data_IF_851185313349
#
_entry.id   IF_851185313349
#
_cell.length_a   1.000
_cell.length_b   1.000
_cell.length_c   1.000
_cell.angle_alpha   90.00
_cell.angle_beta   90.00
_cell.angle_gamma   90.00
#
_symmetry.space_group_name_H-M   'P 1'
#
loop_
_entity.id
_entity.type
_entity.pdbx_description
1 polymer ?
#
# COMPACT_ATOMS: atom_id res chain seq x y z
N UNK A 1 -19.70 -31.41 -38.80
CA UNK A 1 -19.20 -29.83 -39.42
C UNK A 1 -20.73 -29.19 -40.12
N UNK A 2 -20.52 -28.41 -39.49
CA UNK A 2 -21.31 -26.99 -40.02
C UNK A 2 -20.75 -25.78 -40.01
N UNK A 3 -21.22 -25.12 -40.91
CA UNK A 3 -20.62 -23.72 -41.81
C UNK A 3 -20.06 -22.59 -40.79
N UNK A 4 -18.84 -22.16 -40.75
CA UNK A 4 -18.80 -20.85 -40.17
C UNK A 4 -18.98 -19.87 -41.81
N UNK A 5 -19.81 -20.07 -42.82
CA UNK A 5 -20.53 -19.18 -43.52
C UNK A 5 -20.99 -17.89 -43.49
N UNK A 6 -21.98 -19.24 -42.96
CA UNK A 6 -23.51 -18.15 -42.69
C UNK A 6 -23.37 -16.83 -41.76
N UNK A 7 -22.55 -16.67 -40.21
CA UNK A 7 -22.31 -15.91 -39.69
C UNK A 7 -21.71 -14.57 -40.40
N UNK A 8 -21.19 -14.53 -41.72
CA UNK A 8 -20.73 -13.88 -42.27
C UNK A 8 -21.46 -12.61 -43.03
N UNK A 9 -22.67 -13.18 -43.69
CA UNK A 9 -23.72 -12.38 -44.01
C UNK A 9 -24.56 -11.60 -43.23
N UNK A 10 -24.22 -11.84 -42.07
CA UNK A 10 -25.35 -11.33 -41.01
C UNK A 10 -24.61 -9.70 -40.65
N UNK A 11 -23.56 -9.94 -40.74
CA UNK A 11 -23.19 -8.66 -40.98
C UNK A 11 -22.62 -7.78 -41.61
N UNK A 12 -23.51 -8.29 -43.08
CA UNK A 12 -23.64 -6.99 -44.05
C UNK A 12 -24.80 -6.77 -44.72
N UNK A 13 -26.13 -6.47 -43.48
CA UNK A 13 -27.29 -6.48 -43.47
C UNK A 13 -27.86 -4.86 -42.70
N UNK A 14 -26.87 -4.10 -42.08
CA UNK A 14 -27.21 -3.04 -41.28
C UNK A 14 -26.81 -1.99 -41.96
N UNK A 15 -27.61 -1.70 -42.61
CA UNK A 15 -28.02 -0.41 -44.02
C UNK A 15 -26.95 1.03 -43.70
N UNK A 16 -26.35 1.51 -43.99
CA UNK A 16 -26.54 3.13 -44.68
C UNK A 16 -27.20 3.79 -43.72
N UNK A 17 -26.87 5.03 -42.85
CA UNK A 17 -27.34 5.86 -42.52
C UNK A 17 -26.76 6.61 -42.17
N UNK A 18 -25.33 7.30 -43.32
CA UNK A 18 -24.26 8.33 -43.29
C UNK A 18 -25.09 9.69 -42.90
N UNK A 19 -25.22 10.67 -41.60
CA UNK A 19 -24.83 12.23 -41.94
C UNK A 19 -23.51 12.46 -41.98
N UNK A 20 -23.20 13.55 -42.85
CA UNK A 20 -21.78 14.27 -43.12
C UNK A 20 -21.43 14.72 -42.46
N UNK A 21 -19.44 15.44 -42.05
CA UNK A 21 -19.50 16.31 -41.25
C UNK A 21 -20.20 17.74 -41.29
N UNK A 22 -20.17 18.47 -39.96
CA UNK A 22 -20.19 19.51 -40.15
C UNK A 22 -19.21 20.81 -40.68
N UNK A 23 -19.62 21.49 -41.55
CA UNK A 23 -18.31 22.57 -42.16
C UNK A 23 -17.98 23.59 -41.46
N UNK A 24 -16.86 23.52 -41.51
CA UNK A 24 -16.32 24.94 -41.32
C UNK A 24 -16.74 26.27 -40.86
N UNK A 25 -16.67 27.13 -40.00
CA UNK A 25 -17.08 28.34 -39.66
C UNK A 25 -17.29 29.25 -41.20
N UNK A 26 -18.63 30.09 -41.20
CA UNK A 26 -18.01 31.01 -42.36
C UNK A 26 -18.19 32.88 -41.47
N UNK A 27 -16.99 33.69 -42.50
CA UNK A 27 -17.02 34.82 -42.07
C UNK A 27 -18.05 35.72 -42.73
N UNK A 28 -18.39 36.15 -42.00
CA UNK A 28 -19.77 37.23 -42.22
C UNK A 28 -19.33 38.74 -42.40
N UNK A 29 -19.83 38.75 -43.79
CA UNK A 29 -20.11 40.28 -44.43
C UNK A 29 -21.42 40.18 -44.92
N UNK A 30 -22.14 41.59 -44.63
CA UNK A 30 -23.23 42.46 -44.96
C UNK A 30 -24.48 41.74 -44.80
N UNK A 31 -25.33 42.47 -44.04
CA UNK A 31 -26.31 43.82 -44.35
C UNK A 31 -27.98 43.18 -44.60
N UNK A 32 -29.23 43.38 -43.94
CA UNK A 32 -29.68 44.95 -43.61
C UNK A 32 -30.30 45.37 -41.85
N UNK A 33 -29.90 46.73 -42.09
CA UNK A 33 -30.71 47.59 -41.32
C UNK A 33 -31.92 46.97 -40.31
N UNK A 34 -32.55 47.43 -39.22
CA UNK A 34 -33.84 48.08 -38.59
C UNK A 34 -33.34 48.82 -37.38
N UNK A 35 -34.10 50.01 -37.12
CA UNK A 35 -33.17 51.40 -36.50
C UNK A 35 -33.60 51.57 -35.02
N UNK A 36 -32.60 52.08 -34.59
CA UNK A 36 -32.45 52.57 -33.37
C UNK A 36 -31.03 52.74 -32.67
N UNK A 37 -30.99 54.34 -32.83
CA UNK A 37 -29.64 55.22 -32.70
C UNK A 37 -29.06 54.82 -31.14
N UNK A 38 -28.01 55.41 -31.32
CA UNK A 38 -27.00 55.93 -30.60
C UNK A 38 -25.28 55.89 -31.19
N UNK A 39 -24.57 56.40 -31.83
CA UNK A 39 -23.40 56.29 -31.74
C UNK A 39 -22.32 57.76 -30.99
N UNK A 40 -21.86 57.43 -30.20
CA UNK A 40 -20.54 57.79 -29.87
C UNK A 40 -19.48 57.62 -30.14
N UNK A 41 -18.71 58.93 -30.55
CA UNK A 41 -17.50 58.73 -31.90
C UNK A 41 -16.31 57.85 -31.74
N UNK A 42 -15.53 56.86 -32.43
CA UNK A 42 -14.13 56.50 -32.03
C UNK A 42 -13.13 57.50 -32.37
N UNK A 43 -12.85 57.51 -30.93
CA UNK A 43 -11.80 57.96 -30.63
C UNK A 43 -10.71 56.87 -30.25
N UNK A 44 -9.61 56.94 -30.87
CA UNK A 44 -8.26 56.16 -30.51
C UNK A 44 -8.03 56.13 -29.36
N UNK A 45 -6.90 55.61 -28.41
CA UNK A 45 -6.50 55.49 -27.26
C UNK A 45 -5.53 56.64 -27.44
N UNK A 46 -5.41 57.96 -27.08
CA UNK A 46 -3.89 58.43 -27.01
C UNK A 46 -3.20 57.60 -25.61
N UNK A 47 -1.83 57.88 -26.08
CA UNK A 47 -1.15 56.98 -25.24
C UNK A 47 -1.43 57.44 -23.66
N UNK A 48 -0.24 56.65 -22.30
CA UNK A 48 -0.40 57.20 -21.17
C UNK A 48 -1.62 56.59 -19.94
N UNK A 49 -1.70 56.18 -20.14
CA UNK A 49 -2.70 55.32 -19.25
C UNK A 49 -1.96 55.66 -17.75
N UNK A 50 -2.69 56.62 -17.17
CA UNK A 50 -1.73 57.65 -16.00
C UNK A 50 -1.92 56.11 -15.00
N UNK A 51 -0.75 55.46 -14.30
CA UNK A 51 -1.19 54.40 -13.23
C UNK A 51 -0.35 55.14 -12.03
N UNK A 52 -1.12 56.12 -11.67
CA UNK A 52 -0.72 56.82 -10.34
C UNK A 52 -1.67 56.25 -9.15
N UNK A 53 -3.01 56.24 -9.39
CA UNK A 53 -3.71 55.63 -8.65
C UNK A 53 -3.65 54.56 -8.11
N UNK A 54 -3.37 53.29 -9.29
CA UNK A 54 -2.78 52.37 -8.71
C UNK A 54 -1.63 52.13 -8.10
N UNK A 55 -0.34 53.09 -8.02
CA UNK A 55 0.74 53.13 -7.44
C UNK A 55 0.34 53.55 -5.92
N UNK A 56 -0.55 54.96 -5.79
CA UNK A 56 -0.60 55.35 -4.29
C UNK A 56 -1.21 54.09 -3.74
N UNK A 57 -2.32 52.78 -3.86
CA UNK A 57 -2.68 51.95 -3.48
C UNK A 57 -1.80 50.82 -3.46
N UNK A 58 -0.31 51.07 -3.61
CA UNK A 58 0.41 49.68 -3.27
C UNK A 58 1.57 50.43 -2.84
N UNK A 59 1.53 51.75 -2.48
CA UNK A 59 2.62 52.33 -2.12
C UNK A 59 3.07 52.33 -0.95
N UNK A 60 2.22 51.62 0.01
CA UNK A 60 2.41 51.42 1.39
C UNK A 60 2.79 49.96 1.47
N UNK A 61 2.92 49.03 0.51
CA UNK A 61 3.32 47.64 0.62
C UNK A 61 4.82 47.59 -0.06
N UNK A 62 5.46 48.73 -0.76
CA UNK A 62 6.20 49.18 -1.18
C UNK A 62 7.47 49.95 -0.72
N UNK A 63 6.56 51.16 0.25
CA UNK A 63 7.35 51.70 1.47
C UNK A 63 7.87 50.95 2.38
N UNK A 64 7.43 49.52 2.78
CA UNK A 64 7.89 48.25 3.67
C UNK A 64 8.90 48.29 3.48
N UNK A 65 9.86 49.12 3.66
CA UNK A 65 11.77 48.80 3.75
C UNK A 65 11.53 47.42 5.05
N UNK A 66 12.50 46.26 4.19
CA UNK A 66 12.58 45.19 4.98
C UNK A 66 13.63 45.89 6.30
N UNK A 67 13.25 45.84 7.55
CA UNK A 67 14.06 45.59 8.39
C UNK A 67 15.14 44.98 8.52
N UNK A 68 16.36 45.30 8.58
CA UNK A 68 17.87 44.59 8.56
C UNK A 68 18.17 45.18 10.24
N UNK A 69 17.98 43.99 11.23
CA UNK A 69 19.02 44.29 12.57
C UNK A 69 18.77 42.76 13.12
N UNK A 70 20.65 42.95 13.21
CA UNK A 70 21.15 41.23 14.18
C UNK A 70 20.93 40.04 13.65
N UNK A 71 22.57 39.77 14.00
CA UNK A 71 22.45 38.16 13.82
C UNK A 71 22.39 37.07 15.20
N UNK A 72 21.22 37.00 15.49
CA UNK A 72 21.07 35.79 16.39
C UNK A 72 20.25 34.93 16.14
N UNK A 73 21.44 33.54 16.38
CA UNK A 73 21.00 32.28 16.49
C UNK A 73 19.42 31.50 16.10
N UNK A 74 19.63 29.93 15.39
CA UNK A 74 18.68 29.39 15.33
C UNK A 74 17.39 29.97 14.59
N UNK A 75 17.83 29.35 13.11
CA UNK A 75 17.13 28.84 12.29
C UNK A 75 16.92 27.93 12.64
N UNK A 76 15.42 27.66 13.53
CA UNK A 76 15.14 26.04 13.37
C UNK A 76 15.65 25.31 11.94
N UNK A 77 16.24 24.49 11.86
CA UNK A 77 16.93 23.57 10.75
C UNK A 77 15.10 22.73 10.71
N UNK A 78 15.22 22.91 10.05
CA UNK A 78 13.19 22.33 10.00
C UNK A 78 13.64 20.79 9.96
N UNK A 79 13.07 20.25 10.80
CA UNK A 79 13.18 19.04 10.98
C UNK A 79 13.22 17.83 9.37
N UNK A 80 13.92 17.72 8.82
CA UNK A 80 13.44 16.65 7.81
C UNK A 80 13.14 15.31 8.66
N UNK A 81 11.89 15.70 9.31
CA UNK A 81 11.00 14.10 10.05
C UNK A 81 10.47 14.05 8.46
N UNK A 82 10.82 12.81 7.86
CA UNK A 82 9.81 11.91 7.18
C UNK A 82 8.76 11.82 7.93
N UNK A 83 7.58 12.62 7.82
CA UNK A 83 6.14 12.51 8.28
C UNK A 83 5.51 11.47 7.45
N UNK A 84 5.52 10.47 8.42
CA UNK A 84 4.94 9.03 8.36
C UNK A 84 3.71 9.20 8.45
N UNK A 85 2.65 9.24 7.34
CA UNK A 85 1.05 9.54 7.72
C UNK A 85 0.67 8.18 7.84
N UNK A 86 0.02 7.66 8.54
CA UNK A 86 -1.23 6.28 8.12
C UNK A 86 -2.38 7.38 7.67
N UNK A 87 -2.58 6.36 6.53
CA UNK A 87 -3.67 6.61 5.43
C UNK A 87 -4.87 6.39 6.56
N UNK A 88 -6.02 6.77 6.38
CA UNK A 88 -7.22 7.01 6.96
C UNK A 88 -7.61 5.34 6.49
N UNK A 89 -7.78 5.21 5.60
CA UNK A 89 -8.92 4.50 5.06
C UNK A 89 -7.73 3.24 4.60
N UNK A 90 -6.80 3.03 4.11
CA UNK A 90 -6.21 1.91 3.72
C UNK A 90 -5.26 1.23 4.83
N UNK A 91 -4.80 2.59 6.29
CA UNK A 91 -4.37 1.84 7.20
C UNK A 91 -2.74 1.86 6.70
N UNK A 92 -2.33 1.90 5.95
CA UNK A 92 -1.08 1.98 5.43
C UNK A 92 -0.42 2.94 6.00
N UNK A 93 0.73 3.11 6.59
CA UNK A 93 2.20 3.87 6.66
C UNK A 93 2.91 4.68 5.53
N UNK A 94 2.68 5.55 5.18
CA UNK A 94 2.74 5.85 3.94
C UNK A 94 4.23 7.04 4.22
N UNK A 95 5.51 7.07 3.91
CA UNK A 95 6.69 8.17 3.54
C UNK A 95 6.56 8.70 1.98
N UNK A 96 7.19 10.23 1.85
CA UNK A 96 7.20 10.88 0.30
C UNK A 96 5.99 10.94 0.05
N UNK A 97 5.29 11.46 0.64
CA UNK A 97 3.98 11.62 -0.32
C UNK A 97 4.21 12.06 -1.14
N UNK A 98 3.22 11.80 -2.49
CA UNK A 98 2.98 12.61 -3.54
C UNK A 98 1.98 13.70 -3.81
N UNK A 99 0.96 13.36 -3.14
CA UNK A 99 -0.03 14.18 -2.65
C UNK A 99 -0.28 14.76 -1.01
N UNK A 100 -0.89 16.16 -0.88
CA UNK A 100 -1.25 16.11 0.33
C UNK A 100 -2.63 15.48 0.79
N UNK A 101 -2.54 15.32 2.31
CA UNK A 101 -3.03 13.99 2.82
C UNK A 101 -4.90 14.40 2.70
N UNK A 102 -5.46 16.28 2.44
CA UNK A 102 -6.53 16.50 1.92
C UNK A 102 -6.78 16.21 0.58
N UNK A 103 -5.96 16.25 -0.33
CA UNK A 103 -6.58 15.80 -1.46
C UNK A 103 -6.49 14.22 -1.57
N UNK A 104 -6.10 13.47 -0.61
CA UNK A 104 -6.09 11.74 -0.50
C UNK A 104 -7.76 12.31 0.17
N UNK A 105 -8.07 12.91 0.91
CA UNK A 105 -9.20 13.00 1.53
C UNK A 105 -10.38 13.03 0.80
N UNK A 106 -10.25 14.09 -0.29
CA UNK A 106 -11.01 14.35 -0.74
C UNK A 106 -11.71 13.98 -2.03
N UNK A 107 -10.81 13.21 -2.94
CA UNK A 107 -10.50 11.73 -3.39
C UNK A 107 -11.39 10.71 -3.14
N UNK A 108 -11.25 10.85 -1.52
CA UNK A 108 -11.95 9.43 -1.19
C UNK A 108 -13.19 9.61 -0.82
N UNK A 109 -13.78 11.17 -0.38
CA UNK A 109 -14.61 11.37 0.29
C UNK A 109 -16.08 10.80 -0.07
N UNK A 110 -16.29 10.79 -1.47
CA UNK A 110 -17.72 10.57 -1.95
C UNK A 110 -17.45 9.21 -2.86
N UNK A 111 -16.49 8.21 -2.83
CA UNK A 111 -15.93 6.94 -3.04
C UNK A 111 -16.30 5.82 -1.98
N UNK A 112 -16.57 4.78 -2.30
CA UNK A 112 -16.79 3.37 -1.36
C UNK A 112 -15.29 3.12 -1.36
N UNK A 113 -14.60 2.97 -0.34
CA UNK A 113 -13.74 2.47 -0.14
C UNK A 113 -13.13 0.63 0.31
N UNK A 114 -12.99 0.26 -0.53
CA UNK A 114 -12.97 -1.17 -0.42
C UNK A 114 -11.42 -1.80 -0.58
N UNK A 115 -11.28 -2.36 0.80
CA UNK A 115 -10.27 -3.15 1.40
C UNK A 115 -9.56 -4.47 0.39
N UNK A 116 -8.33 -4.55 0.04
CA UNK A 116 -8.10 -5.50 -0.67
C UNK A 116 -8.40 -6.75 -0.49
N UNK A 117 -8.23 -7.07 1.16
CA UNK A 117 -8.59 -8.36 1.85
C UNK A 117 -10.56 -8.56 1.89
N UNK A 118 -10.72 -7.47 1.37
CA UNK A 118 -12.82 -7.70 0.92
C UNK A 118 -13.17 -8.23 -0.10
N UNK A 119 -11.63 -7.30 -1.38
CA UNK A 119 -11.62 -7.76 -2.51
C UNK A 119 -11.46 -9.74 -2.68
N UNK A 120 -10.56 -10.19 -1.74
CA UNK A 120 -10.44 -11.63 -1.98
C UNK A 120 -12.23 -12.59 -1.73
N UNK A 121 -12.86 -12.06 -0.64
CA UNK A 121 -13.83 -12.80 -0.45
C UNK A 121 -15.22 -12.33 -0.73
N UNK A 122 -15.55 -11.41 -1.47
CA UNK A 122 -16.60 -10.59 -2.52
C UNK A 122 -16.71 -11.58 -3.24
N UNK A 123 -17.26 -13.07 -3.51
CA UNK A 123 -18.04 -13.53 -4.16
C UNK A 123 -19.73 -13.44 -4.82
N UNK A 124 -19.32 -12.44 -5.93
CA UNK A 124 -20.30 -11.72 -6.25
C UNK A 124 -20.80 -10.10 -6.50
N UNK A 125 -20.91 -9.75 -7.98
CA UNK A 125 -20.35 -8.82 -8.35
C UNK A 125 -21.53 -7.45 -8.07
N UNK A 126 -22.21 -7.98 -6.77
CA UNK A 126 -23.39 -6.67 -6.59
C UNK A 126 -22.48 -5.78 -5.55
N UNK A 127 -21.44 -5.90 -5.34
CA UNK A 127 -20.50 -4.95 -4.33
C UNK A 127 -19.53 -4.14 -5.04
N UNK A 128 -19.52 -4.16 -6.49
CA UNK A 128 -18.45 -3.76 -7.13
C UNK A 128 -19.66 -2.51 -7.83
N UNK A 129 -21.14 -2.47 -7.68
CA UNK A 129 -22.19 -1.85 -8.59
C UNK A 129 -21.47 -0.17 -7.84
N UNK A 130 -20.99 1.08 -9.11
CA UNK A 130 -21.22 2.54 -8.78
C UNK A 130 -19.79 3.02 -8.25
N UNK A 131 -19.65 3.71 -7.67
CA UNK A 131 -18.50 4.59 -7.80
C UNK A 131 -17.11 3.98 -6.40
N UNK A 132 -16.67 2.86 -6.35
CA UNK A 132 -15.63 2.58 -5.58
C UNK A 132 -14.27 2.72 -6.16
N UNK A 133 -13.51 2.49 -5.10
CA UNK A 133 -11.83 2.51 -4.69
C UNK A 133 -10.71 1.32 -3.86
N UNK A 134 -9.85 1.51 -4.11
CA UNK A 134 -8.70 0.53 -2.88
C UNK A 134 -7.53 1.32 -3.47
N UNK A 135 -6.88 0.97 -2.43
CA UNK A 135 -5.67 1.38 -2.33
C UNK A 135 -4.62 0.24 -1.48
N UNK A 136 -3.34 -0.02 -2.22
CA UNK A 136 -2.77 -1.08 -1.66
C UNK A 136 -1.46 -0.72 -2.46
N UNK A 137 -0.03 -1.12 -1.71
CA UNK A 137 1.48 -1.61 -2.07
C UNK A 137 1.54 -2.47 -3.27
N UNK A 138 2.56 -1.84 -4.19
CA UNK A 138 2.78 -2.52 -5.41
C UNK A 138 4.19 -3.49 -5.07
N UNK A 139 3.47 -4.71 -5.10
CA UNK A 139 4.60 -5.46 -4.21
C UNK A 139 5.59 -5.84 -4.96
N UNK A 140 4.91 -6.57 -6.42
CA UNK A 140 6.04 -7.30 -7.92
C UNK A 140 5.32 -6.56 -9.23
N UNK A 141 6.46 -6.67 -9.84
CA UNK A 141 6.15 -6.02 -11.16
C UNK A 141 5.69 -7.18 -12.17
N UNK A 142 4.98 -8.22 -12.76
CA UNK A 142 5.21 -8.59 -13.57
C UNK A 142 5.97 -8.24 -14.76
N UNK A 143 6.29 -9.51 -16.14
CA UNK A 143 6.76 -9.22 -17.18
C UNK A 143 5.42 -8.64 -18.14
N UNK A 144 6.13 -7.49 -18.97
CA UNK A 144 5.21 -7.04 -19.90
C UNK A 144 4.91 -8.34 -20.72
N UNK A 145 3.44 -7.95 -21.08
CA UNK A 145 2.70 -8.77 -22.09
C UNK A 145 2.13 -8.22 -23.09
N UNK A 146 1.99 -9.18 -24.36
CA UNK A 146 0.63 -8.16 -25.44
C UNK A 146 -0.30 -9.08 -25.15
N UNK A 147 -1.25 -7.97 -25.72
CA UNK A 147 -2.85 -8.54 -25.75
C UNK A 147 -3.08 -9.43 -27.10
N UNK A 148 -3.79 -9.61 -27.07
CA UNK A 148 -4.54 -10.52 -28.87
C UNK A 148 -4.74 -9.27 -29.62
N UNK A 149 -4.97 -8.13 -28.96
CA UNK A 149 -4.61 -7.01 -29.83
C UNK A 149 -3.57 -6.04 -30.03
N UNK A 150 -2.75 -6.86 -29.97
CA UNK A 150 -1.20 -6.50 -30.60
C UNK A 150 -0.75 -5.32 -29.27
N UNK A 151 -1.74 -4.91 -28.23
CA UNK A 151 -1.52 -3.79 -27.70
C UNK A 151 -0.34 -4.79 -26.35
N UNK A 152 0.54 -3.85 -26.04
CA UNK A 152 1.40 -4.08 -24.38
C UNK A 152 0.78 -3.37 -23.71
N UNK A 153 0.70 -4.58 -22.42
CA UNK A 153 0.15 -4.26 -20.85
C UNK A 153 1.17 -5.14 -19.76
N UNK A 154 1.00 -4.11 -18.43
CA UNK A 154 2.05 -4.94 -17.71
C UNK A 154 0.85 -5.79 -16.35
N UNK A 155 1.29 -6.45 -15.97
CA UNK A 155 1.07 -6.92 -14.64
C UNK A 155 1.59 -6.79 -13.54
N UNK A 156 0.45 -5.99 -12.55
CA UNK A 156 1.48 -6.17 -11.34
C UNK A 156 0.50 -6.80 -9.70
N UNK A 157 1.52 -6.86 -9.01
CA UNK A 157 0.65 -7.31 -7.54
C UNK A 157 0.44 -6.29 -6.75
N UNK A 158 -0.61 -6.30 -6.65
CA UNK A 158 -0.54 -5.06 -5.09
C UNK A 158 -1.22 -6.19 -3.88
N UNK A 159 -0.84 -5.44 -3.00
CA UNK A 159 -1.66 -5.74 -1.82
C UNK A 159 -1.35 -5.14 -0.73
N UNK A 160 -2.13 -5.25 0.77
CA UNK A 160 -2.12 -4.81 2.06
C UNK A 160 -1.03 -4.79 3.00
N UNK A 161 0.29 -5.88 2.88
CA UNK A 161 0.98 -5.96 3.78
C UNK A 161 0.54 -6.71 4.42
N UNK A 162 -0.52 -7.52 4.30
CA UNK A 162 -1.25 -8.15 5.23
C UNK A 162 -1.81 -9.93 4.23
N UNK A 163 -0.84 -10.02 3.55
CA UNK A 163 -0.80 -11.40 2.84
C UNK A 163 -1.70 -11.39 2.09
N UNK A 164 -2.92 -10.55 1.53
CA UNK A 164 -3.64 -10.39 0.90
C UNK A 164 -3.02 -9.71 -0.46
N UNK A 165 -2.91 -10.42 -1.48
CA UNK A 165 -2.75 -9.25 -2.79
C UNK A 165 -3.65 -9.96 -3.67
N UNK A 166 -3.95 -8.63 -4.70
CA UNK A 166 -4.93 -8.95 -5.76
C UNK A 166 -3.56 -8.47 -7.21
N UNK A 167 -3.94 -9.29 -8.55
CA UNK A 167 -3.41 -9.33 -9.53
C UNK A 167 -3.79 -7.84 -10.07
N UNK A 168 -3.44 -6.97 -10.30
CA UNK A 168 -3.56 -5.84 -11.18
C UNK A 168 -3.16 -5.56 -12.99
N UNK A 169 -4.20 -5.63 -13.82
CA UNK A 169 -3.58 -5.24 -15.04
C UNK A 169 -3.72 -3.90 -16.00
N UNK A 170 -2.90 -3.48 -16.05
CA UNK A 170 -2.60 -2.05 -16.79
C UNK A 170 -2.51 -2.26 -18.07
N UNK A 171 -3.27 -1.65 -18.63
CA UNK A 171 -3.53 -1.74 -20.19
C UNK A 171 -3.69 0.15 -20.76
N UNK A 172 -3.14 0.03 -22.26
CA UNK A 172 -3.02 0.86 -22.61
C UNK A 172 -2.57 2.53 -21.84
N UNK A 173 -3.23 3.74 -21.86
CA UNK A 173 -2.48 4.64 -21.15
C UNK A 173 -1.98 4.42 -19.85
N UNK A 174 -2.35 3.97 -18.80
CA UNK A 174 -2.07 3.11 -18.02
C UNK A 174 -1.09 2.50 -17.97
N UNK A 175 -0.98 1.71 -18.18
CA UNK A 175 0.45 1.21 -18.94
C UNK A 175 1.48 2.03 -19.06
N UNK A 176 1.36 2.74 -20.14
CA UNK A 176 2.73 3.46 -20.79
C UNK A 176 2.95 4.46 -19.61
N UNK A 177 1.99 5.34 -18.56
CA UNK A 177 2.63 5.94 -17.53
C UNK A 177 3.06 5.44 -16.17
N UNK A 178 2.19 4.13 -16.16
CA UNK A 178 2.78 3.80 -14.78
C UNK A 178 3.29 2.66 -14.75
N UNK A 179 4.07 2.24 -16.05
CA UNK A 179 5.17 0.74 -16.35
C UNK A 179 6.08 1.14 -15.32
N UNK A 180 6.54 2.48 -15.13
CA UNK A 180 7.94 2.76 -14.72
C UNK A 180 7.99 3.19 -13.21
N UNK A 181 6.83 2.60 -12.47
CA UNK A 181 6.59 3.12 -11.01
C UNK A 181 7.63 2.07 -10.35
N UNK A 182 8.41 2.75 -9.10
CA UNK A 182 9.28 1.85 -8.23
C UNK A 182 8.08 1.25 -6.99
N UNK A 183 8.90 -0.48 -7.52
CA UNK A 183 7.93 -0.94 -6.37
C UNK A 183 8.00 -0.89 -4.63
N UNK A 184 7.35 -1.25 -3.66
CA UNK A 184 7.18 -0.51 -2.70
C UNK A 184 6.23 1.46 -2.59
N UNK A 185 5.77 1.47 -3.77
CA UNK A 185 5.06 2.84 -3.76
C UNK A 185 3.70 2.01 -3.67
N UNK A 186 3.00 3.24 -3.06
CA UNK A 186 1.07 2.99 -2.88
C UNK A 186 0.67 3.69 -3.67
N UNK A 187 -0.57 2.80 -4.27
CA UNK A 187 -1.27 3.39 -5.19
C UNK A 187 -2.76 3.56 -4.47
N UNK A 188 -3.14 3.73 -5.15
CA UNK A 188 -4.91 4.22 -4.95
C UNK A 188 -5.41 3.57 -6.63
N UNK A 189 -6.60 2.97 -6.40
CA UNK A 189 -6.73 2.39 -7.73
C UNK A 189 -8.79 2.60 -7.49
N UNK A 190 -9.07 3.34 -8.69
CA UNK A 190 -10.45 3.59 -8.72
C UNK A 190 -11.39 3.09 -9.81
N UNK A 191 -12.40 2.66 -9.83
CA UNK A 191 -13.36 1.72 -10.71
C UNK A 191 -12.77 0.73 -11.49
N UNK A 192 -11.96 0.04 -10.59
CA UNK A 192 -11.03 -0.73 -11.61
C UNK A 192 -12.16 -2.11 -11.87
N UNK A 193 -12.01 -2.72 -13.26
CA UNK A 193 -12.95 -3.52 -13.27
C UNK A 193 -12.47 -4.95 -13.05
N UNK A 194 -13.20 -5.50 -11.63
CA UNK A 194 -12.71 -6.92 -11.30
C UNK A 194 -13.64 -8.26 -12.09
N UNK A 195 -12.33 -9.03 -12.01
CA UNK A 195 -12.61 -10.06 -12.89
C UNK A 195 -11.93 -11.51 -11.94
N UNK A 196 -12.59 -12.49 -11.96
CA UNK A 196 -12.51 -13.78 -11.38
C UNK A 196 -11.32 -14.19 -12.34
N UNK A 197 -10.19 -14.73 -11.77
CA UNK A 197 -9.23 -15.80 -12.11
C UNK A 197 -9.90 -16.82 -12.94
N UNK A 198 -9.54 -17.26 -13.81
CA UNK A 198 -9.95 -18.48 -15.01
C UNK A 198 -9.77 -19.87 -14.14
N UNK A 199 -8.71 -19.64 -12.91
CA UNK A 199 -8.55 -20.96 -11.82
C UNK A 199 -9.44 -20.84 -11.04
N UNK A 200 -10.79 -20.36 -10.45
CA UNK A 200 -11.14 -19.98 -9.53
C UNK A 200 -10.63 -19.80 -8.12
N UNK A 201 -9.23 -19.42 -8.45
CA UNK A 201 -8.69 -19.52 -6.95
C UNK A 201 -8.22 -17.57 -7.40
N UNK A 202 -8.64 -16.52 -7.29
CA UNK A 202 -8.54 -15.26 -7.23
C UNK A 202 -9.31 -14.34 -7.32
N UNK A 203 -9.16 -13.04 -7.21
CA UNK A 203 -9.63 -11.98 -8.38
C UNK A 203 -8.62 -11.12 -9.12
N UNK A 204 -8.59 -10.45 -9.97
CA UNK A 204 -7.76 -9.59 -11.03
C UNK A 204 -8.50 -8.40 -11.10
N UNK A 205 -8.20 -7.61 -11.42
CA UNK A 205 -8.18 -6.11 -11.59
C UNK A 205 -7.60 -5.42 -12.39
N UNK A 206 -8.26 -4.58 -14.18
CA UNK A 206 -7.78 -4.26 -14.74
C UNK A 206 -8.36 -2.56 -14.69
N UNK A 207 -7.37 -1.52 -15.61
CA UNK A 207 -7.71 -0.74 -15.94
C UNK A 207 -6.65 -0.36 -16.99
N UNK A 208 -7.68 0.78 -17.54
CA UNK A 208 -7.02 1.43 -18.93
C UNK A 208 -6.55 2.65 -18.92
N UNK A 209 -7.52 3.64 -17.78
CA UNK A 209 -7.10 5.10 -18.02
C UNK A 209 -6.25 5.37 -16.73
N UNK A 210 -5.48 6.33 -17.04
CA UNK A 210 -4.38 7.00 -16.04
C UNK A 210 -4.98 7.65 -14.98
N UNK A 211 -6.64 8.09 -14.84
CA UNK A 211 -7.42 8.94 -13.74
C UNK A 211 -7.87 7.79 -13.30
N UNK A 212 -7.89 6.41 -13.45
CA UNK A 212 -8.24 5.09 -12.80
C UNK A 212 -7.09 5.10 -11.65
N UNK A 213 -6.24 5.48 -11.38
CA UNK A 213 -5.06 5.24 -10.22
C UNK A 213 -4.67 6.44 -10.09
N UNK A 214 -4.16 6.50 -8.86
CA UNK A 214 -2.94 7.35 -8.26
C UNK A 214 -2.07 6.81 -7.08
N UNK A 215 -0.71 7.38 -7.57
CA UNK A 215 0.48 7.20 -6.62
C UNK A 215 0.20 8.46 -5.40
N UNK A 216 0.27 7.79 -4.51
CA UNK A 216 0.07 8.36 -2.84
C UNK A 216 1.20 8.45 -2.46
N UNK A 217 2.18 8.09 -2.76
CA UNK A 217 3.38 7.75 -1.81
C UNK A 217 4.45 6.47 -2.01
N UNK A 218 5.09 6.54 -0.81
CA UNK A 218 5.76 5.39 -0.85
C UNK A 218 5.46 4.19 0.70
N UNK A 219 5.07 3.04 1.21
CA UNK A 219 4.98 2.67 2.19
C UNK A 219 6.12 2.34 3.16
N UNK A 220 6.08 2.84 4.19
CA UNK A 220 7.10 2.69 5.29
C UNK A 220 7.49 1.08 5.52
N UNK A 221 6.64 0.52 5.65
CA UNK A 221 6.27 -1.16 6.01
C UNK A 221 6.84 -2.13 4.71
N UNK A 222 6.85 -1.72 3.64
CA UNK A 222 7.41 -2.51 2.48
C UNK A 222 8.90 -2.64 2.20
N UNK A 223 9.33 -4.37 2.82
CA UNK A 223 10.32 -4.51 2.02
C UNK A 223 10.53 -5.66 2.00
N UNK A 224 11.86 -6.04 1.46
CA UNK A 224 12.00 -8.14 0.39
C UNK A 224 12.22 -8.83 1.82
N UNK A 225 12.35 -9.83 1.80
CA UNK A 225 12.29 -11.02 2.73
C UNK A 225 14.41 -10.84 2.44
N UNK A 226 14.58 -11.13 3.58
CA UNK A 226 16.34 -10.96 4.09
C UNK A 226 16.39 -12.85 4.11
N UNK A 227 15.68 -14.16 3.47
CA UNK A 227 15.96 -15.05 2.89
C UNK A 227 16.74 -15.09 2.30
N UNK A 228 17.66 -16.48 2.19
CA UNK A 228 18.41 -17.05 0.54
C UNK A 228 17.43 -18.45 0.35
N UNK A 229 17.00 -18.01 -1.35
CA UNK A 229 16.33 -19.25 -1.61
C UNK A 229 17.74 -20.16 -1.39
N UNK A 230 17.22 -21.85 -2.13
CA UNK A 230 17.95 -23.02 -2.15
C UNK A 230 19.35 -22.45 -2.98
N UNK A 231 19.19 -22.12 -4.16
CA UNK A 231 20.24 -21.44 -5.11
C UNK A 231 20.87 -20.28 -4.31
N UNK A 232 20.88 -20.15 -3.15
CA UNK A 232 22.08 -18.81 -2.56
C UNK A 232 21.08 -17.60 -3.08
N UNK A 233 20.38 -17.06 -4.18
CA UNK A 233 20.14 -15.67 -4.58
C UNK A 233 19.04 -15.44 -3.43
N UNK A 234 19.33 -14.05 -3.10
CA UNK A 234 18.38 -13.55 -2.07
C UNK A 234 16.96 -13.09 -2.59
N UNK A 235 15.87 -13.18 -1.62
CA UNK A 235 14.82 -13.65 -1.76
C UNK A 235 13.69 -12.13 -2.08
N UNK A 236 12.67 -12.60 -3.29
CA UNK A 236 12.50 -10.90 -3.53
C UNK A 236 11.18 -10.98 -3.11
N UNK A 237 10.67 -12.17 -2.34
CA UNK A 237 9.01 -11.77 -1.53
C UNK A 237 9.31 -10.62 -0.78
N UNK A 238 8.12 -9.90 -1.46
CA UNK A 238 7.64 -8.73 -0.47
C UNK A 238 7.16 -9.14 1.12
N UNK A 239 7.29 -8.74 1.93
CA UNK A 239 7.55 -8.69 3.18
C UNK A 239 6.87 -7.32 4.49
N UNK A 240 5.81 -7.31 4.98
CA UNK A 240 5.93 -6.34 5.75
C UNK A 240 6.89 -6.18 7.18
N UNK A 241 7.25 -5.16 7.08
CA UNK A 241 8.50 -5.32 8.22
C UNK A 241 8.35 -4.64 9.33
N UNK A 242 7.15 -4.29 9.69
CA UNK A 242 6.17 -3.96 11.21
C UNK A 242 6.21 -5.45 11.16
N UNK A 243 5.53 -6.69 11.04
CA UNK A 243 5.40 -7.88 11.16
C UNK A 243 6.59 -8.50 11.17
N UNK A 244 7.64 -8.57 10.35
CA UNK A 244 8.58 -9.05 10.47
C UNK A 244 10.10 -9.17 9.37
N UNK A 245 10.95 -10.01 9.39
CA UNK A 245 12.12 -9.43 8.05
C UNK A 245 12.35 -10.75 7.21
N UNK A 246 11.10 -12.05 7.74
CA UNK A 246 11.02 -12.87 6.65
C UNK A 246 9.90 -13.39 6.00
N UNK A 247 9.84 -13.78 4.73
CA UNK A 247 8.12 -13.86 4.42
C UNK A 247 7.85 -15.79 5.17
N UNK A 248 6.72 -15.93 4.54
CA UNK A 248 6.01 -17.41 5.25
C UNK A 248 6.98 -18.48 4.96
N UNK A 249 7.60 -18.63 4.07
CA UNK A 249 8.28 -19.75 3.60
C UNK A 249 9.57 -19.63 4.52
N UNK A 250 10.60 -18.66 4.57
CA UNK A 250 11.73 -18.26 5.73
C UNK A 250 10.98 -18.16 7.08
N UNK A 251 9.74 -18.05 7.28
CA UNK A 251 9.75 -17.48 8.64
C UNK A 251 9.75 -19.06 9.39
N UNK A 252 8.66 -20.05 8.62
CA UNK A 252 8.82 -21.60 8.93
C UNK A 252 10.01 -22.51 8.88
N UNK A 253 11.01 -21.49 8.52
CA UNK A 253 12.50 -22.22 8.33
C UNK A 253 12.60 -21.96 9.29
N UNK A 254 12.93 -20.66 9.91
CA UNK A 254 13.52 -19.74 10.73
C UNK A 254 13.11 -20.39 11.97
N UNK A 255 11.63 -20.61 11.84
CA UNK A 255 10.87 -20.91 13.13
C UNK A 255 11.35 -22.50 13.70
N UNK A 256 11.68 -23.49 12.86
CA UNK A 256 12.08 -24.59 12.82
C UNK A 256 13.73 -24.75 13.31
N UNK A 257 14.25 -23.48 12.93
CA UNK A 257 15.69 -23.42 13.32
C UNK A 257 15.87 -22.96 14.98
N UNK A 258 15.12 -22.54 14.79
CA UNK A 258 14.74 -21.72 16.29
C UNK A 258 14.70 -22.39 17.11
N UNK A 259 13.12 -23.68 16.85
CA UNK A 259 12.89 -25.05 17.88
C UNK A 259 13.96 -26.01 17.72
N UNK A 260 14.84 -26.42 16.96
CA UNK A 260 15.42 -27.25 16.89
C UNK A 260 17.10 -26.86 17.45
N UNK A 261 17.38 -26.00 17.42
CA UNK A 261 18.75 -25.17 17.89
C UNK A 261 18.63 -24.67 19.24
N UNK A 262 17.06 -24.67 19.91
CA UNK A 262 16.95 -24.60 22.06
C UNK A 262 16.60 -26.21 21.98
N UNK A 263 17.32 -27.12 22.50
CA UNK A 263 16.89 -28.42 23.13
C UNK A 263 15.79 -28.32 23.93
N UNK A 264 15.60 -27.27 24.61
CA UNK A 264 14.42 -26.43 25.39
C UNK A 264 12.89 -26.96 25.01
N UNK A 265 13.11 -26.07 23.80
CA UNK A 265 11.83 -25.87 23.62
C UNK A 265 11.66 -27.42 22.15
N UNK A 266 12.50 -28.11 22.08
CA UNK A 266 12.27 -29.43 21.09
C UNK A 266 11.51 -30.19 22.66
N UNK A 267 10.50 -30.62 22.20
CA UNK A 267 10.43 -31.62 23.39
C UNK A 267 10.40 -33.06 23.58
N UNK A 268 11.97 -32.14 23.45
CA UNK A 268 13.07 -33.86 24.34
C UNK A 268 12.22 -33.95 25.16
N UNK A 269 12.70 -35.40 25.58
CA UNK A 269 12.03 -36.45 26.62
C UNK A 269 13.46 -35.70 27.61
N UNK A 270 12.77 -34.68 28.75
CA UNK A 270 13.14 -34.38 29.79
C UNK A 270 12.96 -35.42 30.73
N UNK A 271 13.93 -36.61 30.30
CA UNK A 271 13.86 -37.58 31.44
C UNK A 271 15.29 -36.91 32.59
N UNK A 272 14.57 -35.53 33.44
CA UNK A 272 15.29 -35.24 34.01
C UNK A 272 16.28 -36.38 34.49
N UNK A 273 17.70 -36.67 34.58
CA UNK A 273 18.67 -37.16 34.51
C UNK A 273 18.68 -36.92 36.41
N UNK A 274 18.09 -36.14 36.84
CA UNK A 274 17.89 -37.00 38.59
C UNK A 274 17.06 -37.79 38.20
N UNK A 275 17.98 -38.87 38.10
CA UNK A 275 17.58 -40.24 38.97
C UNK A 275 17.16 -39.52 40.60
N UNK A 276 16.76 -38.73 40.44
CA UNK A 276 16.74 -38.55 42.41
C UNK A 276 16.57 -40.06 42.71
N UNK A 277 17.74 -40.41 43.43
CA UNK A 277 17.63 -41.31 44.29
C UNK A 277 16.93 -41.08 45.61
N UNK A 278 15.42 -41.61 45.93
CA UNK A 278 14.67 -41.03 46.78
C UNK A 278 15.46 -41.42 48.12
N UNK A 279 17.15 -40.81 48.50
CA UNK A 279 17.87 -41.56 49.61
C UNK A 279 16.71 -41.93 50.83
N UNK A 280 16.29 -41.41 51.07
CA UNK A 280 15.29 -41.12 52.03
C UNK A 280 14.63 -40.45 53.09
N UNK A 281 13.85 -39.82 53.73
CA UNK A 281 13.27 -39.03 54.60
C UNK A 281 14.40 -38.12 55.25
N UNK A 282 14.45 -36.78 54.79
CA UNK A 282 15.38 -35.43 55.50
C UNK A 282 14.54 -34.68 56.42
N UNK A 283 14.78 -34.29 57.42
CA UNK A 283 14.41 -33.36 58.46
C UNK A 283 15.50 -32.12 57.76
N UNK A 284 14.40 -31.17 57.63
CA UNK A 284 15.39 -29.53 56.88
C UNK A 284 14.89 -29.28 58.41
N UNK A 285 15.82 -28.69 59.30
CA UNK A 285 15.63 -27.85 60.71
C UNK A 285 15.16 -26.98 60.05
N UNK A 286 14.08 -26.25 60.46
CA UNK A 286 12.87 -24.98 60.40
C UNK A 286 13.71 -23.33 61.28
N UNK A 287 14.86 -23.59 61.56
CA UNK A 287 15.41 -22.92 62.23
C UNK A 287 16.88 -22.13 62.13
N UNK A 288 16.78 -21.84 61.16
CA UNK A 288 17.88 -20.75 60.90
C UNK A 288 17.53 -20.29 59.42
N UNK A 289 17.23 -19.16 59.95
CA UNK A 289 16.44 -17.54 59.22
C UNK A 289 17.98 -17.17 59.08
N UNK A 290 18.76 -17.29 58.08
CA UNK A 290 19.76 -16.87 56.98
C UNK A 290 20.26 -17.72 57.06
N UNK A 291 21.14 -17.81 55.62
CA UNK A 291 22.15 -19.13 55.66
C UNK A 291 23.44 -18.03 55.28
N UNK A 292 24.31 -18.79 56.30
CA UNK A 292 25.80 -17.84 56.17
C UNK A 292 26.71 -18.84 55.12
N UNK A 293 27.11 -18.82 54.09
CA UNK A 293 28.11 -18.92 52.93
C UNK A 293 29.18 -19.88 53.03
N UNK A 294 29.01 -20.47 54.51
CA UNK A 294 30.25 -21.13 54.93
C UNK A 294 30.04 -22.37 55.64
N UNK A 295 29.05 -22.97 55.96
CA UNK A 295 28.67 -24.28 56.52
C UNK A 295 27.52 -25.25 55.86
N UNK A 296 27.99 -25.45 54.78
CA UNK A 296 26.89 -26.47 54.20
C UNK A 296 26.65 -27.38 55.26
N UNK A 297 25.39 -27.50 56.27
CA UNK A 297 24.99 -28.20 57.11
C UNK A 297 24.02 -28.94 56.17
N UNK A 298 24.42 -29.92 55.94
CA UNK A 298 24.11 -31.74 55.02
C UNK A 298 22.20 -31.72 56.16
N UNK A 299 21.43 -32.16 55.59
CA UNK A 299 20.53 -32.71 56.21
C UNK A 299 20.41 -33.79 56.85
N UNK A 300 19.62 -34.30 57.82
CA UNK A 300 20.19 -34.99 58.55
C UNK A 300 18.93 -36.42 57.92
N UNK A 301 19.70 -37.16 57.83
CA UNK A 301 18.70 -38.71 57.18
C UNK A 301 18.25 -39.19 58.59
N UNK A 302 16.49 -39.05 58.47
CA UNK A 302 15.53 -39.24 59.72
C UNK A 302 15.41 -41.01 59.06
N UNK A 303 15.09 -41.17 57.93
CA UNK A 303 14.96 -43.16 57.73
C UNK A 303 15.31 -43.11 55.99
N UNK A 304 15.63 -44.34 56.04
CA UNK A 304 16.04 -44.92 54.54
C UNK A 304 14.81 -45.79 54.16
N UNK A 305 14.79 -45.96 53.05
CA UNK A 305 13.37 -46.42 52.05
C UNK A 305 12.87 -47.56 52.54
N UNK A 306 14.25 -48.83 52.87
CA UNK A 306 13.95 -49.56 53.56
C UNK A 306 13.62 -50.25 54.79
N UNK A 307 13.61 -49.10 55.59
CA UNK A 307 13.06 -48.65 56.92
C UNK A 307 11.31 -47.47 56.43
N UNK A 308 11.16 -47.19 55.91
CA UNK A 308 10.20 -46.46 55.55
C UNK A 308 8.90 -47.98 54.86
N UNK A 309 9.24 -48.57 53.98
CA UNK A 309 8.71 -49.96 53.13
C UNK A 309 8.65 -50.73 54.69
N UNK A 310 9.30 -50.90 55.43
CA UNK A 310 8.74 -51.56 57.18
C UNK A 310 7.56 -51.06 57.89
N UNK A 311 7.95 -50.05 58.21
CA UNK A 311 6.90 -48.90 58.89
C UNK A 311 5.32 -49.05 58.31
N UNK A 312 5.43 -49.10 56.86
CA UNK A 312 4.23 -49.26 56.10
C UNK A 312 3.64 -50.31 55.83
N UNK A 313 4.09 -51.67 56.66
CA UNK A 313 3.59 -53.02 56.23
C UNK A 313 3.17 -53.38 57.78
#
# INVERSE_FOLDING_TARGET
>A
MANAADDLDLLLSLGEAVPETPPASPRTADVPVCDGAFTPPRTAPPGGTDMSVFRDAVKDYLEAAPETTSPLANRPKRPKATEILVDKYSGLRIKHLTLSPLEISNRFADIRFVRITALKNSVGSDRFSGCWATAGVLLDKGVQRVSAKGSSYSIWKMGALDETDVSLFLFGDAHVHYSGAAVGSVFAVFNGNVRMDNGGKGFSMSVASVGQMLKMGVASDFGLCKGKRKDGVACTMAINKSKGSYCKFHSSKTSQKYTTGRVELKGGNFKFASKLRSEGIYMVNPSSERPNPRNSLQPVKVMSIDGLKRALR
#
